data_IF_692263206217
#
_entry.id   IF_692263206217
#
_cell.length_a   1.000
_cell.length_b   1.000
_cell.length_c   1.000
_cell.angle_alpha   90.00
_cell.angle_beta   90.00
_cell.angle_gamma   90.00
#
_symmetry.space_group_name_H-M   'P 1'
#
loop_
_entity.id
_entity.type
_entity.pdbx_description
1 polymer ?
#
# COMPACT_ATOMS: atom_id res chain seq x y z
N UNK A 1 21.62 14.26 7.12
CA UNK A 1 21.86 12.70 6.94
C UNK A 1 20.63 12.44 6.08
N UNK A 2 21.13 11.94 4.86
CA UNK A 2 19.75 12.05 3.75
C UNK A 2 18.93 11.01 4.37
N UNK A 3 17.87 11.11 4.14
CA UNK A 3 16.77 10.01 4.02
C UNK A 3 17.05 9.14 3.24
N UNK A 4 17.34 8.09 3.08
CA UNK A 4 17.86 6.87 1.92
C UNK A 4 16.72 6.42 2.27
N UNK A 5 15.48 6.15 0.93
CA UNK A 5 14.35 5.68 1.09
C UNK A 5 14.62 4.22 1.09
N UNK A 6 13.84 2.81 2.07
CA UNK A 6 14.08 2.24 2.33
C UNK A 6 13.98 1.07 1.42
N UNK A 7 15.05 0.78 0.46
CA UNK A 7 14.95 -0.17 -0.96
C UNK A 7 15.21 -1.51 0.17
N UNK A 8 13.65 -2.07 0.07
CA UNK A 8 12.95 -3.65 0.42
C UNK A 8 13.80 -4.68 -0.66
N UNK A 9 14.86 -4.85 -0.60
CA UNK A 9 14.98 -5.93 -1.54
C UNK A 9 15.08 -7.78 -0.87
N UNK A 10 14.49 -7.25 0.20
CA UNK A 10 14.32 -8.58 0.88
C UNK A 10 13.32 -8.60 1.17
N UNK A 11 12.09 -8.34 0.43
CA UNK A 11 11.02 -8.44 0.85
C UNK A 11 9.67 -9.19 0.19
N UNK A 12 9.12 -10.30 0.84
CA UNK A 12 8.60 -11.29 0.64
C UNK A 12 7.05 -10.55 0.91
N UNK A 13 6.42 -9.86 0.04
CA UNK A 13 5.42 -9.02 0.37
C UNK A 13 3.91 -9.98 -0.17
N UNK A 14 2.78 -10.38 0.66
CA UNK A 14 1.89 -10.95 0.85
C UNK A 14 0.48 -10.06 0.62
N UNK A 15 -0.31 -9.79 -0.56
CA UNK A 15 -1.50 -8.82 -0.18
C UNK A 15 -2.72 -9.97 0.11
N UNK A 16 -3.34 -9.69 1.63
CA UNK A 16 -4.42 -10.64 1.22
C UNK A 16 -5.72 -10.01 0.93
N UNK A 17 -6.90 -10.78 0.57
CA UNK A 17 -8.51 -10.22 -0.01
C UNK A 17 -8.89 -9.83 1.14
N UNK A 18 -10.39 -8.85 0.76
CA UNK A 18 -11.24 -7.83 1.22
C UNK A 18 -11.57 -8.99 2.45
N UNK A 19 -11.73 -10.02 1.75
CA UNK A 19 -12.71 -10.90 2.12
C UNK A 19 -12.19 -12.29 3.06
N UNK A 20 -10.94 -12.66 3.54
CA UNK A 20 -10.07 -13.63 4.17
C UNK A 20 -8.62 -13.26 3.78
N UNK A 21 -8.48 -14.42 4.24
CA UNK A 21 -6.53 -15.10 3.74
C UNK A 21 -6.08 -15.26 2.70
N UNK A 22 -7.54 -14.97 1.51
CA UNK A 22 -6.93 -15.54 0.26
C UNK A 22 -6.06 -14.25 -0.57
N UNK A 23 -4.79 -15.36 -0.92
CA UNK A 23 -3.74 -14.57 -1.12
C UNK A 23 -3.82 -14.18 -2.64
N UNK A 24 -3.88 -12.69 -2.80
CA UNK A 24 -4.30 -11.76 -3.88
C UNK A 24 -2.94 -11.42 -4.82
N UNK A 25 -1.54 -11.84 -4.20
CA UNK A 25 -0.27 -11.50 -5.07
C UNK A 25 0.80 -11.58 -4.06
N UNK A 26 1.83 -11.72 -4.92
CA UNK A 26 3.22 -11.52 -4.34
C UNK A 26 4.29 -10.72 -4.78
N UNK A 27 4.43 -9.97 -4.59
CA UNK A 27 5.86 -8.87 -5.03
C UNK A 27 6.99 -9.33 -4.35
N UNK A 28 7.97 -8.59 -4.79
CA UNK A 28 9.40 -9.06 -4.70
C UNK A 28 9.90 -7.49 -3.75
N UNK A 29 9.43 -6.17 -4.11
CA UNK A 29 9.95 -4.76 -3.51
C UNK A 29 8.89 -4.37 -3.11
N UNK A 30 9.05 -3.86 -1.79
CA UNK A 30 8.01 -3.05 -1.22
C UNK A 30 9.01 -1.45 -0.66
N UNK A 31 8.16 -0.43 -1.17
CA UNK A 31 8.19 0.99 -0.95
C UNK A 31 7.67 1.72 -0.40
N UNK A 32 7.63 2.36 1.25
CA UNK A 32 6.69 3.42 1.45
C UNK A 32 7.29 4.20 2.41
N UNK A 33 6.43 5.56 2.50
CA UNK A 33 6.48 6.35 3.02
C UNK A 33 5.45 6.97 4.15
N UNK A 34 6.04 7.37 5.00
CA UNK A 34 4.90 7.93 6.46
C UNK A 34 5.12 9.63 6.26
N UNK A 35 4.05 10.01 5.98
CA UNK A 35 4.22 11.74 6.06
C UNK A 35 3.10 12.25 6.93
N UNK A 36 3.87 13.30 7.82
CA UNK A 36 3.33 14.05 8.90
C UNK A 36 2.89 15.81 7.85
N UNK A 37 1.20 15.90 7.50
CA UNK A 37 0.52 17.01 6.53
C UNK A 37 0.51 18.21 7.62
N UNK A 38 2.00 18.72 7.76
CA UNK A 38 1.94 19.93 9.08
C UNK A 38 1.16 21.13 8.53
N UNK A 39 0.71 21.61 9.75
CA UNK A 39 -0.04 22.79 9.38
C UNK A 39 0.30 23.93 9.76
N UNK A 40 0.80 25.30 9.46
CA UNK A 40 1.33 26.32 9.85
C UNK A 40 0.28 27.54 10.33
N UNK A 41 -0.03 27.85 12.34
CA UNK A 41 -0.75 28.27 12.89
C UNK A 41 0.20 29.75 12.66
N UNK A 42 -0.14 30.86 12.51
CA UNK A 42 -0.05 32.11 13.58
C UNK A 42 -0.74 32.92 14.00
N UNK A 43 -0.60 32.66 15.51
CA UNK A 43 -1.00 33.50 16.40
C UNK A 43 -0.79 35.07 16.76
N UNK A 44 -2.30 35.70 16.63
CA UNK A 44 -2.14 37.14 17.01
C UNK A 44 -1.00 37.89 17.74
N UNK A 45 -0.49 38.72 16.94
CA UNK A 45 0.73 39.86 18.06
C UNK A 45 2.01 38.53 17.79
N UNK A 46 2.09 37.47 16.68
CA UNK A 46 3.55 36.40 16.59
C UNK A 46 3.74 37.17 15.42
N UNK A 47 5.11 37.20 15.15
CA UNK A 47 6.01 37.00 14.16
C UNK A 47 6.51 35.76 13.36
N UNK A 48 6.17 34.47 14.24
CA UNK A 48 6.76 33.34 13.53
C UNK A 48 5.45 32.35 13.50
N UNK A 49 4.88 31.01 12.63
CA UNK A 49 4.25 30.57 13.08
C UNK A 49 4.62 29.56 13.97
N UNK A 50 3.71 28.40 14.49
CA UNK A 50 3.15 27.58 14.97
C UNK A 50 3.19 26.56 14.27
N UNK A 51 3.87 25.13 14.19
CA UNK A 51 3.98 24.54 13.38
C UNK A 51 3.15 23.38 13.83
N UNK A 52 1.92 23.10 13.54
CA UNK A 52 1.03 22.24 13.99
C UNK A 52 0.82 20.54 13.42
N UNK A 53 0.79 19.62 13.70
CA UNK A 53 0.45 18.25 13.26
C UNK A 53 -0.77 18.07 12.58
N UNK A 54 -0.53 17.78 11.72
CA UNK A 54 -1.90 17.30 10.31
C UNK A 54 -2.21 15.82 10.76
N UNK A 55 -2.49 15.31 9.39
CA UNK A 55 -2.74 13.90 9.00
C UNK A 55 -2.01 13.44 8.65
N UNK A 56 -1.34 11.98 9.14
CA UNK A 56 -0.44 11.19 8.60
C UNK A 56 -1.17 10.29 7.51
N UNK A 57 -0.38 10.29 6.21
CA UNK A 57 -0.08 9.70 5.36
C UNK A 57 0.37 8.67 5.21
N UNK A 58 -0.19 7.71 4.99
CA UNK A 58 1.09 5.78 4.44
C UNK A 58 1.10 5.73 2.89
N UNK A 59 1.52 5.75 2.23
CA UNK A 59 1.30 5.47 0.79
C UNK A 59 2.90 5.30 0.40
N UNK A 60 2.80 4.09 -1.06
CA UNK A 60 3.52 3.35 -1.22
C UNK A 60 3.64 2.61 -2.15
N UNK A 61 4.74 1.95 -3.18
CA UNK A 61 4.61 1.23 -4.19
C UNK A 61 4.74 -0.15 -3.87
N UNK A 62 4.57 -1.59 -4.43
CA UNK A 62 4.78 -2.46 -4.36
C UNK A 62 5.23 -2.49 -5.76
N UNK A 63 6.49 -3.34 -6.30
CA UNK A 63 7.42 -3.68 -7.69
C UNK A 63 7.76 -5.16 -7.97
N UNK A 64 7.75 -5.26 -8.94
CA UNK A 64 8.03 -6.71 -9.37
C UNK A 64 6.72 -7.29 -8.90
N UNK A 65 5.92 -7.67 -8.39
CA UNK A 65 5.19 -9.11 -8.53
C UNK A 65 3.45 -8.66 -9.13
N UNK A 66 3.05 -10.19 -9.07
CA UNK A 66 1.70 -10.14 -9.45
C UNK A 66 0.29 -9.99 -8.61
N UNK A 67 -0.65 -9.53 -9.43
CA UNK A 67 -2.07 -9.92 -8.74
C UNK A 67 -2.89 -10.88 -9.51
N UNK A 68 -3.29 -11.71 -8.72
CA UNK A 68 -4.21 -13.15 -9.33
C UNK A 68 -5.62 -12.47 -9.71
N UNK A 69 -5.45 -12.48 -10.72
CA UNK A 69 -6.57 -12.06 -11.99
C UNK A 69 -8.33 -12.73 -11.26
N UNK A 70 -8.47 -13.67 -9.77
CA UNK A 70 -9.36 -13.72 -9.25
C UNK A 70 -9.48 -12.79 -8.19
N UNK A 71 -8.60 -11.98 -8.14
CA UNK A 71 -9.04 -10.86 -6.80
C UNK A 71 -9.90 -9.83 -7.34
N UNK A 72 -9.94 -9.76 -9.25
CA UNK A 72 -10.83 -8.70 -9.60
C UNK A 72 -12.43 -9.06 -9.58
N UNK A 73 -12.97 -10.28 -9.73
CA UNK A 73 -13.78 -10.97 -9.38
C UNK A 73 -14.54 -10.97 -7.73
N UNK A 74 -13.34 -11.47 -6.65
CA UNK A 74 -13.77 -11.71 -5.50
C UNK A 74 -14.05 -10.63 -5.04
N UNK A 75 -13.13 -8.69 -5.58
CA UNK A 75 -13.57 -7.45 -4.84
C UNK A 75 -14.71 -6.78 -5.70
N UNK A 76 -14.61 -6.88 -7.11
CA UNK A 76 -15.68 -6.04 -7.44
C UNK A 76 -17.14 -6.73 -8.08
N UNK A 77 -17.29 -8.10 -7.85
CA UNK A 77 -18.41 -9.04 -8.55
C UNK A 77 -18.32 -9.27 -10.21
N UNK A 78 -18.72 -9.99 -10.54
CA UNK A 78 -18.87 -9.92 -11.96
C UNK A 78 -19.69 -9.22 -12.42
N UNK A 79 -20.79 -8.43 -11.55
CA UNK A 79 -22.17 -7.86 -12.12
C UNK A 79 -22.08 -6.16 -11.62
N UNK A 80 -21.03 -5.35 -11.60
CA UNK A 80 -21.35 -4.67 -10.86
C UNK A 80 -20.66 -3.68 -11.01
N UNK A 81 -19.73 -3.34 -11.78
CA UNK A 81 -19.08 -2.27 -12.54
C UNK A 81 -19.71 -1.46 -13.93
N UNK A 82 -20.94 -0.62 -13.73
CA UNK A 82 -21.81 -0.50 -14.54
C UNK A 82 -22.29 0.65 -13.96
N UNK A 83 -22.10 1.99 -14.90
CA UNK A 83 -22.99 2.90 -14.84
C UNK A 83 -24.66 2.76 -14.25
N UNK A 84 -25.03 3.36 -12.51
CA UNK A 84 -26.45 2.71 -12.43
C UNK A 84 -26.30 1.81 -11.56
N UNK A 85 -25.23 0.83 -11.71
CA UNK A 85 -25.10 -0.38 -10.39
C UNK A 85 -24.81 0.11 -9.09
N UNK A 86 -25.07 -0.66 -8.43
CA UNK A 86 -24.39 -0.93 -7.22
C UNK A 86 -23.05 -0.99 -6.78
N UNK A 87 -22.32 -0.12 -6.69
CA UNK A 87 -20.92 -0.03 -6.56
C UNK A 87 -20.09 -0.65 -5.08
N UNK A 88 -19.75 -1.74 -4.89
CA UNK A 88 -19.26 -2.14 -3.22
C UNK A 88 -18.13 -0.83 -3.09
N UNK A 89 -18.41 -0.75 -2.10
CA UNK A 89 -16.99 -0.32 -1.15
C UNK A 89 -15.79 -0.71 -1.61
N UNK A 90 -14.57 0.20 -1.83
CA UNK A 90 -13.51 0.16 -2.29
C UNK A 90 -12.59 -0.76 -1.12
N UNK A 91 -12.32 -2.23 -1.79
CA UNK A 91 -11.61 -3.78 -1.21
C UNK A 91 -10.49 -2.63 -0.15
N UNK A 92 -10.47 -3.79 0.77
CA UNK A 92 -9.34 -3.12 1.59
C UNK A 92 -8.68 -4.08 1.53
N UNK A 93 -7.48 -4.39 1.51
CA UNK A 93 -6.26 -5.26 2.03
C UNK A 93 -5.28 -5.64 3.25
N UNK A 94 -4.57 -6.03 3.45
CA UNK A 94 -3.37 -6.40 3.94
C UNK A 94 -2.35 -6.73 3.38
N UNK A 95 -1.28 -5.91 3.32
CA UNK A 95 0.11 -5.83 2.77
C UNK A 95 1.38 -6.54 4.02
N UNK A 96 1.78 -7.85 4.02
CA UNK A 96 2.60 -8.69 5.02
C UNK A 96 3.98 -8.55 4.16
N UNK A 97 5.07 -7.98 4.86
CA UNK A 97 6.20 -7.67 4.58
C UNK A 97 7.00 -7.94 5.85
N UNK A 98 8.43 -9.01 4.89
CA UNK A 98 9.34 -9.25 6.07
C UNK A 98 10.40 -8.27 5.76
N UNK A 99 10.86 -7.23 6.72
CA UNK A 99 12.06 -6.04 6.81
C UNK A 99 12.99 -6.96 7.28
N UNK A 100 14.40 -6.74 6.78
CA UNK A 100 15.65 -7.20 7.10
C UNK A 100 16.66 -6.05 7.27
N UNK A 101 16.33 -4.97 7.67
CA UNK A 101 17.77 -4.06 8.00
C UNK A 101 18.33 -3.67 9.10
N UNK A 102 19.00 -4.53 9.44
CA UNK A 102 19.44 -4.66 11.19
C UNK A 102 20.43 -3.62 11.26
N UNK A 103 20.84 -2.20 10.26
CA UNK A 103 21.77 -1.33 10.88
C UNK A 103 20.65 -0.14 11.08
N UNK A 104 19.30 0.08 10.80
CA UNK A 104 18.44 0.88 11.18
C UNK A 104 17.29 0.41 12.20
N UNK A 105 17.52 -1.02 12.84
CA UNK A 105 17.17 -1.26 14.15
C UNK A 105 15.67 -2.20 13.24
N UNK A 106 15.85 -2.66 12.39
CA UNK A 106 14.19 -2.67 11.86
C UNK A 106 14.77 -4.65 10.75
N UNK A 107 14.00 -5.21 11.97
CA UNK A 107 14.60 -6.40 11.46
C UNK A 107 12.87 -7.09 12.62
N UNK A 108 11.74 -7.41 11.03
CA UNK A 108 11.04 -8.10 11.91
C UNK A 108 9.70 -8.85 10.77
N UNK A 109 8.79 -9.02 11.18
CA UNK A 109 7.43 -8.60 10.25
C UNK A 109 6.57 -7.89 10.42
N UNK A 110 6.56 -7.27 9.12
CA UNK A 110 5.33 -5.92 9.12
C UNK A 110 4.16 -6.02 8.65
N UNK A 111 2.65 -5.65 9.08
CA UNK A 111 1.99 -5.66 8.07
C UNK A 111 1.63 -4.10 7.89
N UNK A 112 0.81 -3.78 6.82
CA UNK A 112 0.08 -2.25 6.53
C UNK A 112 -1.63 -3.02 6.64
N UNK A 113 -2.10 -2.08 6.93
CA UNK A 113 -3.59 -2.56 7.34
C UNK A 113 -4.43 -1.88 6.53
N UNK A 114 -5.69 -2.27 6.45
CA UNK A 114 -6.59 -1.47 5.60
C UNK A 114 -6.52 -0.58 3.99
N UNK A 115 -4.95 -1.73 3.48
CA UNK A 115 -4.77 -1.06 2.32
C UNK A 115 -5.67 -0.89 1.01
N UNK A 116 -5.42 0.20 0.25
CA UNK A 116 -6.48 0.81 -1.30
C UNK A 116 -5.36 0.62 -1.99
N UNK A 117 -5.88 -0.45 -3.11
CA UNK A 117 -4.91 0.16 -4.54
C UNK A 117 -5.76 0.64 -5.32
N UNK A 118 -5.59 1.96 -5.44
CA UNK A 118 -6.58 2.69 -5.90
C UNK A 118 -6.51 2.65 -8.08
N UNK A 119 -4.91 1.96 -8.64
CA UNK A 119 -5.35 1.28 -9.90
C UNK A 119 -5.25 -0.05 -10.04
N UNK A 120 -5.80 -0.99 -10.08
CA UNK A 120 -5.50 -2.41 -10.26
C UNK A 120 -5.33 -3.01 -11.44
N UNK A 121 -4.15 -2.57 -12.40
CA UNK A 121 -3.92 -2.97 -13.63
C UNK A 121 -3.54 -4.63 -13.85
N UNK A 122 -4.71 -5.31 -14.61
CA UNK A 122 -4.37 -6.30 -15.20
C UNK A 122 -3.72 -6.05 -17.03
N UNK A 123 -2.76 -6.74 -16.99
CA UNK A 123 -2.26 -7.22 -18.37
C UNK A 123 -2.36 -8.39 -18.64
N UNK A 124 -2.52 -8.82 -19.87
CA UNK A 124 -2.75 -9.70 -20.37
C UNK A 124 -2.10 -10.29 -21.32
N UNK A 125 -0.75 -10.75 -21.22
CA UNK A 125 0.08 -11.41 -21.88
C UNK A 125 -0.21 -12.59 -22.96
N UNK A 126 0.08 -13.03 -24.08
CA UNK A 126 -0.21 -14.42 -24.80
C UNK A 126 0.80 -15.29 -24.22
N UNK A 127 1.01 -15.45 -22.64
CA UNK A 127 2.05 -16.57 -22.69
C UNK A 127 2.00 -16.31 -21.03
N UNK A 128 2.40 -17.50 -20.41
CA UNK A 128 2.27 -17.71 -18.84
C UNK A 128 3.45 -16.83 -18.04
N UNK A 129 4.24 -15.46 -18.66
CA UNK A 129 4.81 -15.18 -18.38
C UNK A 129 4.61 -13.57 -17.66
N UNK A 130 4.63 -13.73 -16.19
CA UNK A 130 5.02 -12.60 -15.13
C UNK A 130 4.72 -11.38 -15.64
N UNK A 131 3.47 -10.67 -15.59
CA UNK A 131 3.02 -9.65 -15.34
C UNK A 131 3.92 -9.07 -14.72
N UNK A 132 4.96 -8.35 -14.80
CA UNK A 132 5.93 -6.76 -13.82
C UNK A 132 5.10 -5.80 -13.89
N UNK A 133 3.82 -5.78 -13.05
CA UNK A 133 3.20 -4.27 -12.56
C UNK A 133 3.71 -3.61 -11.47
N UNK A 134 4.13 -2.63 -11.35
CA UNK A 134 3.81 -1.83 -10.35
C UNK A 134 3.43 -1.11 -9.57
N UNK A 135 2.39 -1.22 -8.87
CA UNK A 135 1.12 -0.83 -7.70
C UNK A 135 1.63 0.03 -6.91
N UNK A 136 0.63 1.54 -6.84
CA UNK A 136 0.38 2.16 -5.90
C UNK A 136 0.02 1.97 -5.05
N UNK A 137 0.03 2.23 -3.72
CA UNK A 137 -1.06 1.81 -2.46
C UNK A 137 -1.22 3.00 -1.56
N UNK A 138 -2.28 3.11 -0.56
CA UNK A 138 -2.45 3.61 0.39
C UNK A 138 -3.12 2.92 1.76
N UNK A 139 -2.03 3.03 2.69
CA UNK A 139 -2.57 2.18 3.90
C UNK A 139 -3.03 3.40 5.13
N UNK A 140 -4.08 2.43 6.07
CA UNK A 140 -4.59 3.46 6.94
C UNK A 140 -3.44 2.81 8.41
N UNK A 141 -2.44 2.03 8.20
CA UNK A 141 -1.99 1.24 9.79
C UNK A 141 -0.38 0.84 8.99
N UNK A 142 0.00 0.90 10.06
CA UNK A 142 1.10 -0.24 10.08
C UNK A 142 1.83 -1.23 11.19
N UNK A 143 1.84 -2.19 11.53
CA UNK A 143 2.09 -2.91 12.99
C UNK A 143 3.21 -3.63 12.34
N UNK A 144 4.08 -4.07 13.87
CA UNK A 144 5.14 -4.54 13.92
C UNK A 144 4.50 -6.33 14.62
N UNK A 145 4.93 -7.69 14.27
CA UNK A 145 4.52 -8.71 14.18
C UNK A 145 5.42 -9.66 14.59
#
# INVERSE_FOLDING_TARGET
MADRPIQGFNVSTLVTGSSGPELAGEFQELEFSIKNGTEEYLELGERIAAILDGEIKIEGKLKRGMINLGIVKSCFGTATLKRGGSIPASPRFTITANINAPNLGLVGKYKLLNVVIPELSVSMSKGKDVVKNDFSFKAEGLEEV
#
